data_IF_318174901618
#
_entry.id   IF_318174901618
#
_cell.length_a   1.000
_cell.length_b   1.000
_cell.length_c   1.000
_cell.angle_alpha   90.00
_cell.angle_beta   90.00
_cell.angle_gamma   90.00
#
_symmetry.space_group_name_H-M   'P 1'
#
loop_
_entity.id
_entity.type
_entity.pdbx_description
1 polymer ?
#
# COMPACT_ATOMS: atom_id res chain seq x y z
N UNK A 1 12.46 42.24 -8.64
CA UNK A 1 11.23 41.88 -8.69
C UNK A 1 11.08 40.17 -8.62
N UNK A 2 11.26 39.60 -9.50
CA UNK A 2 11.18 38.07 -9.70
C UNK A 2 11.42 37.57 -8.22
N UNK A 3 12.48 37.83 -7.74
CA UNK A 3 13.07 36.66 -6.71
C UNK A 3 12.00 36.96 -5.32
N UNK A 4 11.47 38.27 -5.27
CA UNK A 4 10.11 38.64 -4.43
C UNK A 4 9.12 37.88 -4.54
N UNK A 5 8.64 37.52 -6.17
CA UNK A 5 7.50 36.30 -6.16
C UNK A 5 8.24 35.11 -5.85
N UNK A 6 9.83 34.84 -6.08
CA UNK A 6 9.66 33.07 -5.49
C UNK A 6 9.60 33.12 -3.99
N UNK A 7 9.94 34.64 -3.42
CA UNK A 7 10.06 34.13 -1.69
C UNK A 7 8.76 34.10 -1.49
N UNK A 8 7.76 34.55 -1.93
CA UNK A 8 6.09 34.88 -1.53
C UNK A 8 5.46 33.69 -1.93
N UNK A 9 5.71 32.89 -3.31
CA UNK A 9 5.53 31.39 -3.30
C UNK A 9 6.16 30.04 -2.64
N UNK A 10 7.18 30.52 -1.46
CA UNK A 10 8.18 29.62 -1.03
C UNK A 10 7.58 29.60 0.57
N UNK A 11 6.71 31.11 0.94
CA UNK A 11 6.11 31.39 1.77
C UNK A 11 5.02 30.79 2.08
N UNK A 12 4.01 30.58 0.99
CA UNK A 12 2.86 29.69 0.89
C UNK A 12 3.06 28.42 1.19
N UNK A 13 4.10 28.08 -0.12
CA UNK A 13 4.75 26.82 0.52
C UNK A 13 5.09 25.85 1.64
N UNK A 14 5.86 26.85 2.64
CA UNK A 14 6.41 26.73 3.76
C UNK A 14 5.20 26.81 4.40
N UNK A 15 4.14 27.46 4.71
CA UNK A 15 3.12 27.13 5.21
C UNK A 15 2.28 26.32 5.21
N UNK A 16 2.42 25.83 3.76
CA UNK A 16 1.65 24.30 3.31
C UNK A 16 2.42 23.32 4.16
N UNK A 17 3.65 23.08 4.11
CA UNK A 17 4.88 22.08 4.98
C UNK A 17 4.63 21.91 6.17
N UNK A 18 4.21 23.20 6.71
CA UNK A 18 3.80 23.69 8.79
C UNK A 18 2.66 22.86 8.91
N UNK A 19 2.08 21.72 8.55
CA UNK A 19 0.68 21.37 9.26
C UNK A 19 0.89 19.72 9.49
N UNK A 20 1.93 19.13 9.65
CA UNK A 20 1.69 17.66 10.09
C UNK A 20 3.14 17.46 10.83
N UNK A 21 3.44 18.35 11.98
CA UNK A 21 3.90 17.91 13.75
C UNK A 21 3.45 16.55 13.81
N UNK A 22 3.71 15.64 13.62
CA UNK A 22 3.58 14.10 14.33
C UNK A 22 3.79 15.22 15.79
N UNK A 23 2.41 15.21 16.93
CA UNK A 23 2.90 15.46 17.87
C UNK A 23 2.76 14.36 19.06
N UNK A 24 2.29 13.24 18.43
CA UNK A 24 2.40 12.19 19.76
C UNK A 24 3.40 10.90 19.06
N UNK A 25 3.25 9.63 20.08
CA UNK A 25 4.23 8.63 19.04
C UNK A 25 2.83 7.78 18.39
N UNK A 26 1.95 8.07 19.24
CA UNK A 26 0.13 7.78 18.26
C UNK A 26 -0.07 8.69 16.85
N UNK A 27 0.44 9.43 16.85
CA UNK A 27 0.25 10.00 15.48
C UNK A 27 1.12 9.91 14.27
N UNK A 28 2.36 9.17 15.17
CA UNK A 28 3.74 8.75 14.28
C UNK A 28 3.21 7.24 13.55
N UNK A 29 2.45 6.61 14.44
CA UNK A 29 2.49 5.17 13.81
C UNK A 29 1.35 5.05 13.23
N UNK A 30 0.03 5.74 13.74
CA UNK A 30 -1.11 6.41 12.48
C UNK A 30 -0.13 6.71 11.25
N UNK A 31 0.07 7.59 11.09
CA UNK A 31 1.34 8.11 9.83
C UNK A 31 1.85 7.25 9.19
N UNK A 32 2.90 6.29 9.82
CA UNK A 32 3.31 5.33 9.41
C UNK A 32 2.54 3.86 8.62
N UNK A 33 1.73 3.91 9.75
CA UNK A 33 0.80 2.76 9.23
C UNK A 33 -0.09 3.27 7.55
N UNK A 34 -0.81 4.50 7.53
CA UNK A 34 -1.36 5.08 6.01
C UNK A 34 -0.05 5.31 5.19
N UNK A 35 1.04 5.40 5.50
CA UNK A 35 2.33 5.50 4.59
C UNK A 35 2.20 3.76 4.20
N UNK A 36 2.44 3.07 4.67
CA UNK A 36 3.17 1.49 4.14
C UNK A 36 1.39 0.99 3.18
N UNK A 37 0.40 1.29 3.82
CA UNK A 37 -0.86 0.72 3.00
C UNK A 37 -1.03 1.46 1.84
N UNK A 38 -0.51 3.05 1.60
CA UNK A 38 -0.19 3.83 0.52
C UNK A 38 0.77 2.95 -0.31
N UNK A 39 1.72 2.57 -0.24
CA UNK A 39 2.89 2.19 -0.74
C UNK A 39 1.85 0.78 -1.36
N UNK A 40 1.08 0.13 0.13
CA UNK A 40 0.69 -1.30 -0.57
C UNK A 40 -0.12 -1.27 -1.67
N UNK A 41 -1.23 -0.32 -1.26
CA UNK A 41 -1.67 -0.33 -2.68
C UNK A 41 -1.36 0.06 -4.15
N UNK A 42 -0.42 1.11 -3.63
CA UNK A 42 0.13 1.68 -5.18
C UNK A 42 1.46 -0.37 -5.90
N UNK A 43 1.64 -0.75 -5.32
CA UNK A 43 2.71 -2.29 -5.76
C UNK A 43 1.23 -2.88 -6.42
N UNK A 44 0.14 -3.01 -5.58
CA UNK A 44 -0.74 -3.85 -5.89
C UNK A 44 -1.34 -3.34 -7.47
N UNK A 45 -1.27 -1.91 -7.42
CA UNK A 45 -1.60 -1.09 -8.50
C UNK A 45 -0.43 -1.34 -10.18
N UNK A 46 0.55 -2.22 -9.71
CA UNK A 46 1.47 -2.48 -10.79
C UNK A 46 1.73 -3.67 -11.49
N UNK A 47 1.94 -3.26 -12.31
CA UNK A 47 1.95 -5.29 -13.19
C UNK A 47 3.04 -5.69 -13.03
N UNK A 48 4.29 -5.13 -13.27
CA UNK A 48 5.89 -5.63 -12.66
C UNK A 48 5.46 -6.97 -11.54
N UNK A 49 5.13 -5.70 -10.76
CA UNK A 49 4.95 -5.91 -8.84
C UNK A 49 4.17 -7.40 -8.99
N UNK A 50 2.75 -7.24 -9.15
CA UNK A 50 1.56 -8.41 -9.73
C UNK A 50 2.45 -9.46 -9.97
N UNK A 51 2.78 -9.37 -11.18
CA UNK A 51 4.01 -10.38 -11.95
C UNK A 51 5.08 -11.56 -10.99
N UNK A 52 6.02 -10.57 -10.18
CA UNK A 52 6.95 -11.13 -8.92
C UNK A 52 5.59 -11.82 -7.73
N UNK A 53 4.72 -11.33 -7.36
CA UNK A 53 4.19 -11.68 -6.37
C UNK A 53 3.51 -12.67 -6.95
N UNK A 54 2.55 -12.77 -8.13
CA UNK A 54 2.34 -14.27 -8.48
C UNK A 54 3.29 -15.02 -8.48
N UNK A 55 4.55 -15.24 -9.10
CA UNK A 55 5.51 -15.88 -9.21
C UNK A 55 5.73 -16.69 -7.91
N UNK A 56 6.08 -15.52 -6.57
CA UNK A 56 6.09 -15.99 -5.42
C UNK A 56 5.20 -16.56 -4.69
N UNK A 57 3.79 -16.81 -5.19
CA UNK A 57 2.63 -17.59 -4.57
C UNK A 57 2.67 -18.70 -5.41
N UNK A 58 2.87 -18.92 -6.77
CA UNK A 58 3.19 -20.66 -7.73
C UNK A 58 4.24 -20.92 -6.72
N UNK A 59 5.68 -20.40 -6.17
CA UNK A 59 6.65 -21.47 -5.16
C UNK A 59 5.66 -21.61 -3.93
N UNK A 60 5.27 -20.82 -3.32
CA UNK A 60 4.74 -21.15 -2.05
C UNK A 60 3.36 -22.32 -3.08
N UNK A 61 3.06 -22.50 -3.56
CA UNK A 61 2.14 -23.93 -4.23
C UNK A 61 3.27 -25.27 -4.33
N UNK A 62 4.63 -24.83 -4.52
CA UNK A 62 5.25 -26.16 -4.74
C UNK A 62 5.38 -26.87 -3.54
N UNK A 63 4.94 -25.90 -2.38
CA UNK A 63 5.24 -26.77 -1.04
C UNK A 63 4.44 -27.60 -0.56
N UNK A 64 2.95 -27.27 -0.87
CA UNK A 64 1.79 -28.01 -0.96
C UNK A 64 1.95 -29.56 -1.02
N UNK A 65 1.78 -30.42 0.03
CA UNK A 65 1.90 -31.70 -0.08
C UNK A 65 0.77 -32.69 -1.47
N UNK A 66 0.48 -33.38 -1.60
CA UNK A 66 -0.20 -33.96 -2.70
C UNK A 66 -0.47 -33.17 -4.05
N UNK A 67 -0.28 -33.89 -5.30
CA UNK A 67 -0.22 -33.72 -6.41
C UNK A 67 -1.54 -32.68 -6.82
N UNK A 68 -2.45 -33.47 -6.53
CA UNK A 68 -4.31 -33.15 -7.05
C UNK A 68 -4.39 -31.33 -6.27
N UNK A 69 -3.75 -31.40 -4.97
CA UNK A 69 -3.71 -30.08 -4.07
C UNK A 69 -2.31 -29.07 -4.86
N UNK A 70 -1.16 -28.89 -5.10
CA UNK A 70 -0.65 -28.55 -5.77
C UNK A 70 -0.79 -27.97 -7.04
N UNK A 71 -1.75 -28.87 -8.04
CA UNK A 71 -2.81 -28.13 -9.14
C UNK A 71 -3.25 -27.38 -9.11
N UNK A 72 -4.26 -27.40 -7.61
CA UNK A 72 -5.47 -26.44 -7.79
C UNK A 72 -4.97 -25.64 -6.84
N UNK A 73 -3.30 -25.36 -6.49
CA UNK A 73 -2.84 -24.48 -6.19
C UNK A 73 -2.67 -23.59 -7.21
N UNK A 74 -2.10 -23.85 -8.08
CA UNK A 74 -1.57 -23.13 -8.80
C UNK A 74 -2.30 -23.18 -10.16
N UNK A 75 -3.87 -23.75 -10.31
CA UNK A 75 -4.62 -22.96 -11.04
C UNK A 75 -5.82 -21.68 -10.03
N UNK A 76 -5.67 -21.58 -8.76
CA UNK A 76 -6.48 -21.02 -8.10
C UNK A 76 -5.50 -19.35 -8.17
N UNK A 77 -3.95 -19.75 -8.26
CA UNK A 77 -3.21 -18.21 -8.62
C UNK A 77 -3.37 -18.02 -9.64
N UNK A 78 -3.00 -18.92 -10.73
CA UNK A 78 -3.67 -18.02 -12.06
C UNK A 78 -4.60 -17.67 -12.86
N UNK A 79 -5.85 -18.23 -12.10
CA UNK A 79 -6.97 -17.05 -12.14
C UNK A 79 -7.60 -16.15 -11.71
N UNK A 80 -7.38 -16.16 -9.99
CA UNK A 80 -8.02 -15.54 -9.10
C UNK A 80 -7.10 -14.32 -9.07
N UNK A 81 -5.71 -14.37 -8.86
CA UNK A 81 -4.38 -13.81 -8.17
C UNK A 81 -4.63 -12.47 -8.61
N UNK A 82 -4.53 -11.69 -10.15
CA UNK A 82 -4.39 -10.31 -10.70
C UNK A 82 -5.71 -10.42 -9.90
N UNK A 83 -6.94 -10.51 -10.52
CA UNK A 83 -8.30 -9.98 -10.35
C UNK A 83 -8.43 -10.13 -8.49
N UNK A 84 -7.47 -10.52 -7.96
CA UNK A 84 -7.24 -10.45 -6.33
C UNK A 84 -6.83 -8.94 -5.69
N UNK A 85 -5.77 -8.80 -6.89
CA UNK A 85 -4.48 -7.48 -6.83
C UNK A 85 -5.38 -6.14 -7.19
N UNK A 86 -6.00 -6.28 -8.12
CA UNK A 86 -6.96 -5.16 -8.57
C UNK A 86 -8.05 -5.35 -7.40
N UNK A 87 -9.02 -5.80 -7.19
CA UNK A 87 -10.12 -5.41 -6.25
C UNK A 87 -9.25 -5.08 -4.43
N UNK A 88 -7.83 -5.57 -4.08
CA UNK A 88 -7.26 -5.27 -3.22
C UNK A 88 -6.44 -3.42 -3.47
N UNK A 89 -6.18 -3.17 -4.37
CA UNK A 89 -5.80 -1.97 -4.99
C UNK A 89 -7.07 -0.93 -4.85
N UNK A 90 -8.24 -1.18 -4.99
CA UNK A 90 -9.36 -0.40 -5.63
C UNK A 90 -9.53 -0.27 -3.83
N UNK A 91 -10.16 -1.26 -3.29
CA UNK A 91 -11.00 -1.44 -2.00
C UNK A 91 -10.39 -1.01 -0.94
N UNK A 92 -8.31 -0.95 -1.12
CA UNK A 92 -7.90 -0.63 0.40
C UNK A 92 -7.64 1.21 0.63
N UNK A 93 -8.45 1.05 1.66
CA UNK A 93 -8.12 2.91 2.23
C UNK A 93 -7.32 2.49 3.15
N UNK A 94 -6.08 3.43 3.36
CA UNK A 94 -4.98 3.28 4.24
C UNK A 94 -5.69 3.85 5.87
N UNK A 95 -6.51 4.58 5.84
CA UNK A 95 -6.85 5.08 6.96
C UNK A 95 -7.62 4.22 7.86
N UNK A 96 -8.89 4.00 6.71
CA UNK A 96 -9.91 2.28 7.43
C UNK A 96 -9.33 1.17 7.96
N UNK A 97 -7.91 0.96 6.97
CA UNK A 97 -6.96 -0.20 7.16
C UNK A 97 -6.56 -0.55 8.67
N UNK A 98 -5.99 0.71 8.59
CA UNK A 98 -5.08 1.59 9.84
C UNK A 98 -6.11 1.34 11.27
N UNK A 99 -7.31 1.85 10.98
CA UNK A 99 -7.92 2.05 12.50
C UNK A 99 -8.48 0.27 12.55
N UNK A 100 -8.84 -0.18 11.65
CA UNK A 100 -9.46 -1.70 11.92
C UNK A 100 -7.95 -2.68 12.85
N UNK A 101 -7.14 -2.46 12.20
CA UNK A 101 -5.48 -2.86 13.19
C UNK A 101 -5.19 -2.06 14.68
N UNK A 102 -6.25 -0.86 14.84
CA UNK A 102 -5.84 -0.20 15.73
C UNK A 102 -4.51 0.92 15.76
N UNK A 103 -4.07 0.99 15.07
CA UNK A 103 -3.10 1.86 15.02
C UNK A 103 -3.61 3.03 14.43
N UNK A 104 -4.92 3.78 14.08
CA UNK A 104 -5.15 4.54 13.99
C UNK A 104 -6.58 4.94 15.07
N UNK A 105 -7.13 6.15 15.75
CA UNK A 105 -8.01 6.21 16.52
C UNK A 105 -8.89 6.01 15.40
N UNK A 106 -10.19 5.43 15.86
CA UNK A 106 -11.58 5.35 14.74
C UNK A 106 -11.81 6.91 14.29
#
# INVERSE_FOLDING_TARGET
MKSLVFFLSVLSFAVFVQSNVVNSHSDLVCTTCQTIFTLMKAEFSDDPSRTTLCNQLITLCEKVPFQQLQDGCVEFVYEYVDAWFVALSEELDPLDACRNIKLCKQ
#
